data_IF_782531246058
#
_entry.id   IF_782531246058
#
_cell.length_a   1.000
_cell.length_b   1.000
_cell.length_c   1.000
_cell.angle_alpha   90.00
_cell.angle_beta   90.00
_cell.angle_gamma   90.00
#
_symmetry.space_group_name_H-M   'P 1'
#
loop_
_entity.id
_entity.type
_entity.pdbx_description
1 polymer ?
#
# COMPACT_ATOMS: atom_id res chain seq x y z
N UNK A 1 -53.93 2.93 26.65
CA UNK A 1 -53.11 3.54 27.42
C UNK A 1 -51.78 2.94 26.89
N UNK A 2 -51.31 3.31 26.30
CA UNK A 2 -49.55 2.74 26.03
C UNK A 2 -48.98 3.69 26.94
N UNK A 3 -48.64 2.86 27.95
CA UNK A 3 -47.07 3.60 29.35
C UNK A 3 -46.23 3.28 28.46
N UNK A 4 -44.97 5.14 28.05
CA UNK A 4 -44.05 5.23 27.52
C UNK A 4 -43.32 4.90 28.93
N UNK A 5 -42.72 3.53 29.52
CA UNK A 5 -41.89 3.30 30.20
C UNK A 5 -40.42 4.03 29.40
N UNK A 6 -40.45 5.27 30.30
CA UNK A 6 -39.13 5.71 30.36
C UNK A 6 -37.98 4.99 30.78
N UNK A 7 -37.03 4.39 30.03
CA UNK A 7 -35.49 3.69 31.02
C UNK A 7 -34.95 5.12 31.65
N UNK A 8 -34.45 3.91 33.23
CA UNK A 8 -33.89 4.93 34.01
C UNK A 8 -32.47 5.11 33.04
N UNK A 9 -31.49 5.59 33.75
CA UNK A 9 -30.19 6.03 33.18
C UNK A 9 -29.38 5.17 33.27
N UNK A 10 -29.60 4.41 34.27
CA UNK A 10 -28.62 3.06 34.38
C UNK A 10 -28.93 2.02 33.57
N UNK A 11 -30.41 1.78 32.91
CA UNK A 11 -30.93 0.68 32.04
C UNK A 11 -30.41 1.20 30.70
N UNK A 12 -30.13 2.93 30.21
CA UNK A 12 -29.81 3.18 28.93
C UNK A 12 -27.95 2.83 28.84
N UNK A 13 -27.28 3.07 29.89
CA UNK A 13 -26.12 2.84 30.26
C UNK A 13 -25.54 1.09 29.89
N UNK A 14 -26.41 0.90 30.48
CA UNK A 14 -26.47 -1.03 30.46
C UNK A 14 -26.60 -1.13 28.79
N UNK A 15 -27.62 -0.68 28.29
CA UNK A 15 -27.88 -0.97 27.05
C UNK A 15 -26.79 -0.27 25.65
N UNK A 16 -26.21 0.65 25.84
CA UNK A 16 -25.25 0.91 25.53
C UNK A 16 -23.84 0.32 25.41
N UNK A 17 -23.46 0.10 26.38
CA UNK A 17 -22.60 -0.70 26.64
C UNK A 17 -22.14 -2.13 26.34
N UNK A 18 -23.78 -2.89 26.37
CA UNK A 18 -23.97 -4.27 26.00
C UNK A 18 -23.83 -4.38 24.07
N UNK A 19 -24.33 -2.97 23.30
CA UNK A 19 -24.31 -2.89 22.11
C UNK A 19 -23.06 -2.67 21.47
N UNK A 20 -22.07 -1.30 21.79
CA UNK A 20 -20.79 -1.02 22.13
C UNK A 20 -19.83 -2.69 22.36
N UNK A 21 -20.14 -3.14 23.19
CA UNK A 21 -19.22 -4.64 23.23
C UNK A 21 -19.30 -5.57 21.82
N UNK A 22 -20.76 -5.71 22.35
CA UNK A 22 -21.28 -6.43 20.65
C UNK A 22 -20.32 -6.02 19.59
N UNK A 23 -20.13 -5.17 18.93
CA UNK A 23 -20.25 -4.04 18.36
C UNK A 23 -18.64 -3.85 17.83
N UNK A 24 -17.74 -4.02 19.20
CA UNK A 24 -16.35 -3.98 19.32
C UNK A 24 -15.84 -5.58 18.87
N UNK A 25 -16.09 -5.91 19.69
CA UNK A 25 -16.14 -7.93 19.12
C UNK A 25 -16.30 -7.98 18.05
N UNK A 26 -17.07 -8.14 16.97
CA UNK A 26 -17.11 -7.86 15.63
C UNK A 26 -16.74 -6.99 14.72
N UNK A 27 -16.44 -6.36 15.27
CA UNK A 27 -15.02 -5.61 14.80
C UNK A 27 -13.75 -6.03 15.02
N UNK A 28 -13.46 -6.31 15.95
CA UNK A 28 -12.20 -7.16 16.69
C UNK A 28 -12.08 -8.50 15.45
N UNK A 29 -13.02 -9.48 15.77
CA UNK A 29 -13.30 -10.76 15.15
C UNK A 29 -12.67 -10.09 13.47
N UNK A 30 -13.88 -9.32 12.37
CA UNK A 30 -13.31 -9.50 11.12
C UNK A 30 -11.85 -8.41 10.57
N UNK A 31 -11.51 -7.22 11.81
CA UNK A 31 -9.98 -7.42 11.34
C UNK A 31 -8.79 -8.06 11.36
N UNK A 32 -9.32 -9.42 12.41
CA UNK A 32 -8.42 -10.52 12.78
C UNK A 32 -8.31 -11.07 11.87
N UNK A 33 -9.33 -11.44 10.98
CA UNK A 33 -9.91 -12.52 9.98
C UNK A 33 -9.52 -11.88 8.45
N UNK A 34 -9.23 -10.41 8.33
CA UNK A 34 -8.52 -9.72 7.18
C UNK A 34 -7.61 -9.81 7.44
N UNK A 35 -6.51 -9.44 8.34
CA UNK A 35 -5.23 -9.29 8.53
C UNK A 35 -4.98 -10.65 8.33
N UNK A 36 -5.66 -11.54 9.05
CA UNK A 36 -4.77 -13.24 8.59
C UNK A 36 -5.03 -13.56 7.06
N UNK A 37 -6.12 -13.38 6.37
CA UNK A 37 -6.19 -12.94 4.96
C UNK A 37 -5.29 -12.48 4.29
N UNK A 38 -5.08 -11.56 4.38
CA UNK A 38 -4.11 -10.47 4.13
C UNK A 38 -2.57 -11.15 4.20
N UNK A 39 -2.29 -11.52 5.26
CA UNK A 39 -1.09 -12.63 5.25
C UNK A 39 -0.89 -13.63 4.11
N UNK A 40 -1.92 -14.86 4.38
CA UNK A 40 -1.85 -15.88 3.56
C UNK A 40 -1.87 -15.36 1.91
N UNK A 41 -3.03 -14.09 1.99
CA UNK A 41 -2.27 -13.63 0.56
C UNK A 41 -0.84 -13.12 -0.29
N UNK A 42 -0.24 -13.00 0.99
CA UNK A 42 1.28 -12.25 0.57
C UNK A 42 2.28 -13.38 0.53
N UNK A 43 2.02 -14.59 1.06
CA UNK A 43 2.49 -15.87 1.75
C UNK A 43 2.05 -16.37 0.14
N UNK A 44 1.34 -16.91 -0.45
CA UNK A 44 0.24 -17.43 -1.80
C UNK A 44 1.62 -16.15 -2.74
N UNK A 45 1.29 -15.32 -3.05
CA UNK A 45 1.75 -14.46 -4.00
C UNK A 45 3.27 -14.91 -3.97
N UNK A 46 3.83 -14.90 -3.04
CA UNK A 46 5.36 -15.27 -3.07
C UNK A 46 5.70 -16.28 -3.79
N UNK A 47 4.83 -16.86 -2.95
CA UNK A 47 5.01 -18.49 -3.78
C UNK A 47 4.93 -18.79 -5.26
N UNK A 48 3.67 -17.87 -5.64
CA UNK A 48 3.24 -18.00 -7.65
C UNK A 48 4.44 -17.38 -8.23
N UNK A 49 4.99 -16.14 -7.47
CA UNK A 49 6.80 -15.39 -7.85
C UNK A 49 7.25 -17.03 -7.96
N UNK A 50 7.28 -17.39 -7.48
CA UNK A 50 8.63 -18.67 -6.81
C UNK A 50 8.55 -19.41 -8.00
N UNK A 51 7.38 -19.97 -8.37
CA UNK A 51 6.38 -20.73 -9.42
C UNK A 51 7.03 -20.08 -10.55
N UNK A 52 6.37 -19.44 -11.12
CA UNK A 52 6.88 -18.17 -12.47
C UNK A 52 7.99 -18.28 -12.66
N UNK A 53 9.30 -18.18 -11.57
CA UNK A 53 10.59 -18.34 -11.50
C UNK A 53 10.84 -19.63 -11.94
N UNK A 54 10.43 -20.47 -11.73
CA UNK A 54 11.00 -22.10 -12.04
C UNK A 54 10.38 -22.31 -13.29
N UNK A 55 8.88 -22.34 -13.68
CA UNK A 55 8.65 -22.61 -14.70
C UNK A 55 9.20 -21.57 -15.83
N UNK A 56 9.91 -20.43 -15.66
CA UNK A 56 10.73 -19.66 -16.91
C UNK A 56 12.22 -20.05 -17.04
N UNK A 57 12.85 -20.83 -16.05
CA UNK A 57 14.04 -21.87 -16.21
C UNK A 57 13.85 -22.65 -16.64
N UNK A 58 12.82 -24.36 -16.18
CA UNK A 58 12.51 -24.76 -17.30
C UNK A 58 12.09 -24.85 -18.53
N UNK A 59 11.34 -23.73 -18.74
CA UNK A 59 11.20 -23.20 -20.01
C UNK A 59 12.22 -22.74 -20.81
N UNK A 60 13.24 -22.13 -20.32
CA UNK A 60 14.59 -21.45 -21.07
C UNK A 60 15.35 -22.56 -21.42
N UNK A 61 15.19 -23.89 -20.37
CA UNK A 61 16.19 -24.93 -20.19
C UNK A 61 15.60 -25.70 -21.43
N UNK A 62 14.21 -26.48 -21.56
CA UNK A 62 13.74 -26.92 -22.67
C UNK A 62 13.70 -26.58 -23.72
N UNK A 63 14.65 -25.29 -24.35
CA UNK A 63 14.39 -24.58 -25.52
C UNK A 63 14.99 -25.57 -26.30
N UNK A 64 16.10 -26.44 -26.22
CA UNK A 64 16.76 -27.02 -26.94
C UNK A 64 16.10 -28.44 -27.39
N UNK A 65 15.77 -28.90 -26.55
CA UNK A 65 14.56 -30.22 -27.04
C UNK A 65 13.58 -29.74 -27.75
N UNK A 66 12.79 -28.61 -27.16
CA UNK A 66 11.41 -28.39 -27.52
C UNK A 66 10.91 -26.69 -27.46
N UNK A 67 10.51 -26.30 -29.04
CA UNK A 67 10.49 -25.18 -28.96
C UNK A 67 8.95 -24.94 -28.22
N UNK A 68 8.43 -23.35 -28.82
CA UNK A 68 7.55 -23.45 -27.37
C UNK A 68 5.95 -23.60 -28.01
N UNK A 69 5.71 -24.33 -29.33
CA UNK A 69 4.35 -24.05 -30.30
C UNK A 69 4.88 -25.50 -30.06
N UNK A 70 5.31 -26.46 -29.39
CA UNK A 70 5.34 -27.89 -29.24
C UNK A 70 4.81 -27.50 -27.84
N UNK A 71 5.40 -26.69 -26.84
CA UNK A 71 4.89 -26.54 -25.50
C UNK A 71 4.03 -26.47 -25.54
N UNK A 72 3.04 -25.46 -26.24
CA UNK A 72 1.55 -25.51 -26.34
C UNK A 72 0.77 -26.59 -26.42
N UNK A 73 1.57 -27.49 -27.64
CA UNK A 73 0.41 -28.76 -27.81
C UNK A 73 0.41 -29.41 -26.90
N UNK A 74 1.67 -29.73 -25.61
CA UNK A 74 1.63 -30.82 -25.37
C UNK A 74 1.05 -30.47 -23.41
N UNK A 75 1.40 -29.16 -23.48
CA UNK A 75 0.86 -28.37 -22.12
C UNK A 75 -0.47 -27.82 -21.99
N UNK A 76 -1.43 -27.68 -23.34
CA UNK A 76 -1.98 -26.51 -23.76
C UNK A 76 -2.41 -25.07 -22.61
N UNK A 77 -0.70 -24.55 -22.53
CA UNK A 77 -0.56 -23.33 -22.33
C UNK A 77 -0.79 -22.28 -23.01
N UNK A 78 -1.10 -21.68 -23.21
CA UNK A 78 -0.96 -20.49 -24.33
C UNK A 78 0.25 -19.86 -24.39
N UNK A 79 0.57 -19.68 -26.14
CA UNK A 79 2.23 -19.48 -25.89
C UNK A 79 2.41 -18.26 -25.06
N UNK A 80 1.39 -16.88 -25.36
CA UNK A 80 1.67 -15.72 -24.59
C UNK A 80 1.68 -15.65 -22.76
N UNK A 81 1.31 -16.77 -22.30
CA UNK A 81 1.59 -16.61 -21.08
C UNK A 81 3.42 -17.67 -21.18
N UNK A 82 3.23 -18.36 -21.74
CA UNK A 82 4.82 -19.05 -21.53
C UNK A 82 6.09 -18.07 -22.17
N UNK A 83 5.72 -17.19 -22.83
CA UNK A 83 6.18 -16.59 -23.24
C UNK A 83 6.57 -14.74 -21.92
N UNK A 84 5.37 -14.80 -21.50
CA UNK A 84 5.13 -14.22 -20.15
C UNK A 84 5.87 -14.35 -19.13
N UNK A 85 5.94 -15.76 -18.62
CA UNK A 85 6.87 -16.37 -17.57
C UNK A 85 8.87 -16.29 -18.23
N UNK A 86 8.96 -15.99 -19.72
CA UNK A 86 9.99 -16.38 -20.23
C UNK A 86 10.53 -14.55 -19.81
N UNK A 87 9.46 -13.77 -19.91
CA UNK A 87 10.05 -12.07 -20.25
C UNK A 87 10.33 -11.65 -18.50
N UNK A 88 9.48 -11.77 -18.26
CA UNK A 88 9.08 -11.69 -16.51
C UNK A 88 10.90 -12.25 -15.62
N UNK A 89 11.34 -13.25 -15.77
CA UNK A 89 12.44 -13.64 -15.44
C UNK A 89 13.33 -13.03 -15.80
N UNK A 90 13.63 -12.42 -17.01
CA UNK A 90 14.88 -11.12 -17.33
C UNK A 90 15.29 -10.67 -16.36
N UNK A 91 16.32 -10.50 -15.84
CA UNK A 91 16.34 -9.49 -14.87
C UNK A 91 16.59 -7.68 -15.56
N UNK A 92 15.44 -6.97 -14.90
CA UNK A 92 15.29 -5.72 -15.16
C UNK A 92 16.91 -5.06 -15.74
N UNK A 93 17.06 -5.24 -16.87
CA UNK A 93 18.35 -5.05 -16.99
C UNK A 93 19.02 -2.69 -16.71
N UNK A 94 19.44 -3.16 -15.16
CA UNK A 94 19.69 -2.05 -14.68
C UNK A 94 20.27 -0.96 -15.74
N UNK A 95 19.26 0.25 -15.85
CA UNK A 95 19.91 1.42 -16.14
C UNK A 95 20.91 2.10 -15.32
N UNK A 96 22.76 1.74 -15.65
CA UNK A 96 23.63 2.36 -15.16
C UNK A 96 23.13 3.46 -15.13
N UNK A 97 22.87 4.31 -13.99
CA UNK A 97 23.22 5.80 -13.91
C UNK A 97 24.56 6.02 -14.30
N UNK A 98 24.37 6.96 -15.06
CA UNK A 98 25.70 8.10 -15.34
C UNK A 98 26.32 8.42 -13.85
N UNK A 99 27.76 7.88 -13.74
CA UNK A 99 28.15 8.53 -12.52
C UNK A 99 28.53 9.99 -13.06
N UNK A 100 27.86 10.84 -12.42
CA UNK A 100 28.05 12.48 -12.63
C UNK A 100 29.01 12.51 -11.57
N UNK A 101 30.79 12.40 -11.82
CA UNK A 101 31.53 12.76 -11.34
C UNK A 101 31.90 14.11 -10.56
N UNK A 102 31.83 14.25 -8.96
CA UNK A 102 32.11 15.62 -8.38
C UNK A 102 33.07 16.51 -9.07
N UNK A 103 33.16 17.54 -9.18
CA UNK A 103 33.82 18.62 -8.40
C UNK A 103 33.60 19.26 -7.66
N UNK A 104 34.09 19.83 -6.53
CA UNK A 104 33.97 21.07 -5.39
C UNK A 104 34.76 22.02 -5.92
N UNK A 105 33.37 23.26 -5.74
CA UNK A 105 34.10 24.67 -5.66
C UNK A 105 33.76 25.23 -4.12
N UNK A 106 34.77 25.85 -3.78
CA UNK A 106 34.87 26.50 -2.07
C UNK A 106 34.51 27.40 -2.07
N UNK A 107 35.07 28.51 -1.09
CA UNK A 107 33.88 28.82 -0.11
C UNK A 107 34.23 30.60 0.00
N UNK A 108 33.46 31.56 -0.73
CA UNK A 108 33.84 32.94 -0.40
C UNK A 108 32.46 33.66 -0.73
N UNK A 109 31.74 34.04 -0.27
CA UNK A 109 30.47 35.20 0.70
C UNK A 109 30.23 35.03 1.02
N UNK A 110 30.58 35.97 2.98
CA UNK A 110 30.32 36.82 3.79
C UNK A 110 31.36 36.75 4.61
N UNK A 111 31.45 38.06 5.47
CA UNK A 111 30.43 38.68 5.87
C UNK A 111 30.22 40.38 5.81
N UNK A 112 28.31 40.60 5.78
CA UNK A 112 28.30 42.24 6.04
C UNK A 112 27.48 42.16 7.35
N UNK A 113 27.88 42.43 8.57
CA UNK A 113 27.28 42.45 9.83
C UNK A 113 26.13 43.58 9.90
N UNK A 114 25.52 42.99 10.77
CA UNK A 114 24.30 43.99 11.42
C UNK A 114 23.15 44.60 10.64
N UNK A 115 22.29 44.42 11.27
CA UNK A 115 20.80 45.17 11.63
C UNK A 115 20.00 44.67 12.51
N UNK A 116 19.93 44.76 13.93
CA UNK A 116 18.80 44.83 14.82
C UNK A 116 17.52 43.72 14.20
N UNK A 117 17.19 42.95 16.03
CA UNK A 117 16.17 42.58 16.53
C UNK A 117 15.33 43.85 16.53
N UNK A 118 13.71 43.28 16.19
CA UNK A 118 13.09 43.43 17.17
C UNK A 118 11.48 42.21 16.89
N UNK A 119 10.92 42.42 17.82
CA UNK A 119 9.64 41.27 18.10
C UNK A 119 8.33 41.18 17.03
N UNK A 120 7.83 40.75 17.17
CA UNK A 120 5.74 40.56 17.09
C UNK A 120 5.46 39.92 16.08
N UNK A 121 4.49 38.63 15.69
CA UNK A 121 3.45 39.46 15.94
C UNK A 121 2.88 37.99 15.34
N UNK A 122 1.89 37.15 16.15
CA UNK A 122 1.19 36.34 15.83
C UNK A 122 -0.21 36.18 15.12
N UNK A 123 -0.52 34.93 14.88
CA UNK A 123 -1.74 34.44 13.93
C UNK A 123 -3.21 35.20 14.38
N UNK A 124 -3.75 35.17 13.13
CA UNK A 124 -5.21 35.63 13.16
C UNK A 124 -5.70 33.94 12.03
N UNK A 125 -7.03 33.38 12.85
CA UNK A 125 -7.85 32.20 12.05
C UNK A 125 -8.42 32.88 10.63
N UNK A 126 -8.86 31.15 10.17
CA UNK A 126 -9.69 31.56 8.99
C UNK A 126 -10.93 31.67 9.34
N UNK A 127 -10.96 32.25 8.25
CA UNK A 127 -12.86 32.93 8.25
C UNK A 127 -13.86 32.43 8.05
N UNK A 128 -15.44 32.22 9.04
CA UNK A 128 -16.20 32.03 8.97
C UNK A 128 -16.95 32.28 7.09
N UNK A 129 -17.51 31.65 6.17
CA UNK A 129 -18.29 31.93 5.22
C UNK A 129 -19.85 32.30 6.04
N UNK A 130 -20.22 33.00 6.50
CA UNK A 130 -21.85 33.44 6.69
C UNK A 130 -22.88 33.60 4.92
N UNK A 131 -23.33 32.75 5.00
CA UNK A 131 -24.41 32.48 3.68
C UNK A 131 -25.42 32.62 4.30
N UNK A 132 -26.07 34.14 3.56
CA UNK A 132 -27.07 35.35 3.67
C UNK A 132 -28.51 34.42 3.01
N UNK A 133 -29.33 34.30 4.32
CA UNK A 133 -30.54 33.76 3.95
C UNK A 133 -31.61 35.36 3.79
N UNK A 134 -31.95 35.33 2.47
CA UNK A 134 -33.59 35.93 2.14
C UNK A 134 -33.85 36.86 2.84
#
# INVERSE_FOLDING_TARGET
>A
MATTDIATAQEIRRRVEEADTARRERRAAAAQQVGELARQRAIHAGKVEEFDRQLAEVIAGSRDVMDIDELLRFTSIRPAVLTGWLNASKPARAKKKPLTASRPDDPSREPSAASTTTNGQAVPPPQLVTADVT
#
